data_IF_525522957419
#
_entry.id   IF_525522957419
#
_cell.length_a   1.000
_cell.length_b   1.000
_cell.length_c   1.000
_cell.angle_alpha   90.00
_cell.angle_beta   90.00
_cell.angle_gamma   90.00
#
_symmetry.space_group_name_H-M   'P 1'
#
loop_
_entity.id
_entity.type
_entity.pdbx_description
1 polymer ?
#
# COMPACT_ATOMS: atom_id res chain seq x y z
N UNK A 1 -25.51 -26.41 14.84
CA UNK A 1 -24.59 -25.45 14.06
C UNK A 1 -23.60 -24.75 14.13
N UNK A 2 -22.41 -24.58 13.72
CA UNK A 2 -21.50 -24.17 13.96
C UNK A 2 -21.23 -22.64 13.15
N UNK A 3 -21.34 -22.24 14.05
CA UNK A 3 -21.15 -20.41 13.41
C UNK A 3 -19.82 -19.79 13.08
N UNK A 4 -19.30 -19.41 11.77
CA UNK A 4 -18.11 -18.93 11.69
C UNK A 4 -17.43 -17.77 12.58
N UNK A 5 -16.44 -18.46 12.87
CA UNK A 5 -15.37 -17.01 14.33
C UNK A 5 -14.60 -16.24 13.44
N UNK A 6 -14.44 -15.35 13.56
CA UNK A 6 -13.76 -14.54 12.90
C UNK A 6 -12.53 -15.35 13.27
N UNK A 7 -11.53 -15.39 11.84
CA UNK A 7 -9.81 -15.86 12.45
C UNK A 7 -9.04 -14.91 12.77
N UNK A 8 -8.90 -14.89 14.05
CA UNK A 8 -7.99 -13.65 14.56
C UNK A 8 -6.58 -14.20 14.04
N UNK A 9 -5.85 -13.47 13.35
CA UNK A 9 -4.55 -13.37 13.33
C UNK A 9 -4.25 -11.98 13.69
N UNK A 10 -2.52 -12.06 14.20
CA UNK A 10 -1.87 -10.85 13.90
C UNK A 10 -1.64 -10.03 12.54
N UNK A 11 -2.11 -8.70 12.78
CA UNK A 11 -1.34 -7.54 11.31
C UNK A 11 -0.64 -7.26 11.77
N UNK A 12 0.50 -7.48 10.44
CA UNK A 12 1.70 -6.69 10.48
C UNK A 12 1.11 -5.41 9.89
N UNK A 13 1.94 -4.67 10.27
CA UNK A 13 1.21 -3.21 9.35
C UNK A 13 2.90 -2.24 9.09
N UNK A 14 3.27 -1.81 7.96
CA UNK A 14 3.83 -1.27 8.12
C UNK A 14 3.79 0.27 7.14
N UNK A 15 4.42 1.55 8.04
CA UNK A 15 4.50 2.78 7.54
C UNK A 15 5.43 3.55 6.67
N UNK A 16 4.89 3.86 5.66
CA UNK A 16 6.35 4.30 4.60
C UNK A 16 6.96 5.60 5.08
N UNK A 17 7.38 6.67 4.19
CA UNK A 17 7.39 7.87 4.38
C UNK A 17 6.46 8.68 4.05
N UNK A 18 6.50 9.81 4.06
CA UNK A 18 5.17 10.52 4.06
C UNK A 18 5.52 11.40 2.70
N UNK A 19 4.43 11.53 1.40
CA UNK A 19 4.20 12.56 0.47
C UNK A 19 4.04 13.95 0.73
N UNK A 20 4.85 14.61 0.12
CA UNK A 20 4.52 15.74 0.60
C UNK A 20 3.38 16.14 -0.81
N UNK A 21 2.21 16.44 -0.97
CA UNK A 21 1.48 16.98 -1.60
C UNK A 21 1.07 18.16 -1.33
N UNK A 22 0.86 19.32 -2.16
CA UNK A 22 0.28 20.68 -2.06
C UNK A 22 -1.30 20.46 -2.08
N UNK A 23 -2.02 21.46 -1.41
CA UNK A 23 -2.94 21.59 -1.54
C UNK A 23 -3.49 22.40 -3.10
N UNK A 24 -4.29 22.01 -3.71
CA UNK A 24 -4.74 22.77 -4.91
C UNK A 24 -6.05 23.11 -5.05
N UNK A 25 -6.96 23.80 -5.20
CA UNK A 25 -8.40 24.06 -5.28
C UNK A 25 -9.15 23.56 -5.94
N UNK A 26 -8.34 23.48 -7.59
CA UNK A 26 -8.79 22.26 -8.50
C UNK A 26 -7.83 21.84 -9.27
N UNK A 27 -7.48 20.44 -8.92
CA UNK A 27 -5.89 20.32 -9.27
C UNK A 27 -6.82 19.68 -11.11
N UNK A 28 -5.64 19.11 -11.26
CA UNK A 28 -5.57 18.85 -12.67
C UNK A 28 -5.62 17.34 -12.80
N UNK A 29 -5.75 16.64 -13.70
CA UNK A 29 -5.76 15.26 -14.10
C UNK A 29 -4.38 15.03 -13.83
N UNK A 30 -3.66 15.27 -14.24
CA UNK A 30 -2.22 14.96 -14.38
C UNK A 30 -1.19 15.31 -13.36
N UNK A 31 -1.58 16.18 -12.50
CA UNK A 31 -1.38 16.52 -10.72
C UNK A 31 -1.55 15.45 -10.16
N UNK A 32 -2.53 15.13 -9.95
CA UNK A 32 -3.56 13.75 -9.34
C UNK A 32 -2.48 12.94 -9.60
N UNK A 33 -2.79 11.90 -11.02
CA UNK A 33 -1.94 10.89 -11.56
C UNK A 33 -0.31 11.06 -11.12
N UNK A 34 -0.05 12.50 -11.07
CA UNK A 34 2.01 12.66 -10.40
C UNK A 34 1.39 12.11 -9.22
N UNK A 35 0.74 12.49 -8.16
CA UNK A 35 0.77 12.20 -6.62
C UNK A 35 0.69 10.56 -7.05
N UNK A 36 -1.11 10.06 -7.44
CA UNK A 36 -0.92 8.62 -7.17
C UNK A 36 0.04 7.70 -7.91
N UNK A 37 1.17 8.00 -9.18
CA UNK A 37 2.09 6.94 -9.47
C UNK A 37 3.18 7.56 -8.66
N UNK A 38 3.67 8.31 -7.57
CA UNK A 38 4.57 8.17 -6.83
C UNK A 38 4.15 7.59 -5.73
N UNK A 39 2.94 7.48 -5.03
CA UNK A 39 2.31 6.70 -4.01
C UNK A 39 2.26 5.37 -4.23
N UNK A 40 2.07 4.62 -5.40
CA UNK A 40 2.39 3.40 -5.78
C UNK A 40 3.67 2.97 -6.40
N UNK A 41 4.41 4.07 -6.02
CA UNK A 41 5.84 3.45 -6.61
C UNK A 41 6.44 3.20 -5.00
N UNK A 42 6.03 4.34 -4.08
CA UNK A 42 6.55 3.92 -2.44
C UNK A 42 6.09 2.93 -2.35
N UNK A 43 4.68 2.50 -2.44
CA UNK A 43 4.48 1.55 -1.25
C UNK A 43 4.61 0.13 -2.38
N UNK A 44 4.93 -0.01 -3.24
CA UNK A 44 5.45 -0.91 -4.13
C UNK A 44 7.24 -1.54 -3.47
N UNK A 45 7.72 -0.56 -3.46
CA UNK A 45 8.94 -0.35 -2.41
C UNK A 45 8.80 -0.90 -1.05
N UNK A 46 7.81 -0.08 -0.18
CA UNK A 46 7.99 -0.94 0.93
C UNK A 46 7.70 -2.05 1.08
N UNK A 47 6.21 -2.51 0.43
CA UNK A 47 5.85 -3.68 -0.22
C UNK A 47 7.37 -4.90 -0.55
N UNK A 48 7.81 -4.88 -1.61
CA UNK A 48 9.10 -5.40 -1.46
C UNK A 48 10.40 -5.33 -0.79
N UNK A 49 10.86 -4.58 0.17
CA UNK A 49 11.28 -4.19 1.12
C UNK A 49 11.01 -5.40 2.24
N UNK A 50 9.33 -5.65 2.57
CA UNK A 50 9.53 -5.84 4.00
C UNK A 50 9.01 -7.10 3.59
N UNK A 51 8.13 -7.86 2.35
CA UNK A 51 7.15 -8.94 1.98
C UNK A 51 7.41 -10.23 2.75
N UNK A 52 8.77 -10.60 2.05
CA UNK A 52 9.63 -11.26 2.93
C UNK A 52 9.76 -11.65 4.23
N UNK A 53 10.02 -10.46 5.26
CA UNK A 53 10.19 -10.90 7.17
C UNK A 53 8.45 -10.82 7.46
N UNK A 54 7.44 -10.47 6.60
CA UNK A 54 6.15 -10.98 7.25
C UNK A 54 6.12 -11.86 6.28
N UNK A 55 6.74 -13.06 5.82
CA UNK A 55 6.24 -14.38 5.07
C UNK A 55 5.36 -14.30 3.99
N UNK A 56 5.42 -13.05 3.50
CA UNK A 56 4.68 -13.36 2.24
C UNK A 56 5.88 -13.87 0.82
N UNK A 57 5.14 -14.49 0.13
CA UNK A 57 6.19 -15.10 -0.84
C UNK A 57 6.77 -14.31 -1.78
N UNK A 58 8.14 -14.21 -2.21
CA UNK A 58 8.82 -13.50 -3.01
C UNK A 58 8.07 -13.16 -4.27
N UNK A 59 7.56 -13.95 -5.04
CA UNK A 59 6.86 -14.06 -6.37
C UNK A 59 5.51 -13.63 -6.26
N UNK A 60 5.13 -12.94 -4.98
CA UNK A 60 4.19 -12.25 -4.55
C UNK A 60 4.31 -10.93 -5.17
N UNK A 61 3.68 -10.31 -5.77
CA UNK A 61 3.46 -8.32 -6.16
C UNK A 61 2.11 -7.67 -5.92
N UNK A 62 2.22 -6.71 -5.77
CA UNK A 62 1.19 -5.87 -5.38
C UNK A 62 0.45 -5.17 -6.30
N UNK A 63 -0.65 -5.12 -5.98
CA UNK A 63 -2.01 -4.81 -7.25
C UNK A 63 -2.62 -3.71 -7.03
N UNK A 64 -2.41 -3.04 -8.00
CA UNK A 64 -3.58 -1.13 -8.14
C UNK A 64 -4.82 -1.77 -8.28
N UNK A 65 -5.95 -1.76 -7.75
CA UNK A 65 -7.09 -0.80 -8.59
C UNK A 65 -7.78 0.08 -8.75
#
# INVERSE_FOLDING_TARGET
ELRLLPHRRPIDTVVGAPIAVPMVSEPTDEEVERVHRQYCEALTELFEQYKTRFRVPKEATLTFI
#
